data_IF_870646668457
#
_entry.id   IF_870646668457
#
_cell.length_a   1.000
_cell.length_b   1.000
_cell.length_c   1.000
_cell.angle_alpha   90.00
_cell.angle_beta   90.00
_cell.angle_gamma   90.00
#
_symmetry.space_group_name_H-M   'P 1'
#
loop_
_entity.id
_entity.type
_entity.pdbx_description
1 polymer ?
#
# COMPACT_ATOMS: atom_id res chain seq x y z
N UNK A 1 -14.04 0.41 24.88
CA UNK A 1 -14.28 0.92 23.53
C UNK A 1 -14.95 -0.20 22.85
N UNK A 2 -16.09 0.41 21.49
CA UNK A 2 -16.46 -0.65 21.11
C UNK A 2 -16.32 0.13 19.21
N UNK A 3 -15.69 -0.67 18.30
CA UNK A 3 -15.11 -0.45 17.19
C UNK A 3 -16.35 -1.12 15.77
N UNK A 4 -16.80 0.00 14.89
CA UNK A 4 -18.03 -0.25 14.12
C UNK A 4 -17.43 0.29 12.96
N UNK A 5 -17.29 -0.73 11.88
CA UNK A 5 -16.94 -0.86 10.54
C UNK A 5 -18.65 -0.68 9.92
N UNK A 6 -18.56 0.91 8.76
CA UNK A 6 -19.75 1.38 8.14
C UNK A 6 -19.11 1.95 6.57
N UNK A 7 -19.77 1.78 5.49
CA UNK A 7 -19.49 2.27 4.66
C UNK A 7 -20.33 3.65 4.67
N UNK A 8 -18.93 4.66 3.90
CA UNK A 8 -19.65 5.93 4.02
C UNK A 8 -18.99 6.63 2.95
N UNK A 9 -19.68 7.98 2.50
CA UNK A 9 -18.95 8.52 1.67
C UNK A 9 -18.47 9.85 1.87
N UNK A 10 -17.26 10.32 1.65
CA UNK A 10 -16.61 11.98 1.41
C UNK A 10 -17.31 12.50 0.08
N UNK A 11 -18.20 13.44 0.33
CA UNK A 11 -17.96 13.95 -0.97
C UNK A 11 -17.14 15.15 -1.36
N UNK A 12 -17.34 15.65 -2.57
CA UNK A 12 -16.51 16.46 -2.78
C UNK A 12 -16.33 18.38 -1.81
N UNK A 13 -17.11 18.25 -1.03
CA UNK A 13 -17.08 19.48 0.25
C UNK A 13 -16.19 19.02 1.63
N UNK A 14 -15.84 17.53 1.39
CA UNK A 14 -15.33 17.06 2.81
C UNK A 14 -16.43 16.70 3.45
N UNK A 15 -17.80 16.50 3.14
CA UNK A 15 -18.49 16.06 4.08
C UNK A 15 -18.70 14.19 4.12
N UNK A 16 -18.48 13.73 5.27
CA UNK A 16 -18.71 12.42 5.40
C UNK A 16 -20.60 12.05 5.82
N UNK A 17 -20.81 11.23 4.64
CA UNK A 17 -22.29 10.77 5.02
C UNK A 17 -22.07 9.22 5.24
N UNK A 18 -22.61 8.56 5.91
CA UNK A 18 -23.36 7.50 5.87
C UNK A 18 -23.81 6.78 5.29
N UNK A 19 -23.69 5.31 4.70
CA UNK A 19 -24.62 5.10 3.37
C UNK A 19 -25.81 4.80 4.54
N UNK A 20 -26.08 4.13 5.73
CA UNK A 20 -26.95 3.87 6.79
C UNK A 20 -26.27 4.32 8.09
N UNK A 21 -27.95 4.96 8.76
CA UNK A 21 -28.19 5.36 10.40
C UNK A 21 -27.06 4.30 11.55
N UNK A 22 -26.46 4.74 12.42
CA UNK A 22 -25.43 3.75 12.98
C UNK A 22 -26.45 3.94 14.01
N UNK A 23 -27.05 2.30 14.47
CA UNK A 23 -27.63 1.97 15.36
C UNK A 23 -27.08 1.94 16.76
N UNK A 24 -27.14 2.94 17.76
CA UNK A 24 -26.14 2.55 18.89
C UNK A 24 -27.08 3.18 20.10
N UNK A 25 -27.66 2.28 21.12
CA UNK A 25 -28.41 2.50 21.95
C UNK A 25 -28.38 3.98 22.84
N UNK A 26 -28.16 4.91 22.73
CA UNK A 26 -27.77 6.37 23.19
C UNK A 26 -27.55 7.06 22.07
N UNK A 27 -27.87 8.60 22.21
CA UNK A 27 -27.17 10.00 21.40
C UNK A 27 -26.34 10.15 22.30
N UNK A 28 -24.86 9.88 21.67
CA UNK A 28 -23.84 10.28 22.87
C UNK A 28 -22.87 10.91 21.67
N UNK A 29 -21.36 11.60 21.44
CA UNK A 29 -20.16 11.99 21.28
C UNK A 29 -19.41 10.56 20.33
N UNK A 30 -19.32 10.60 19.60
CA UNK A 30 -18.44 8.94 19.11
C UNK A 30 -16.98 9.80 18.52
N UNK A 31 -15.57 9.16 18.29
CA UNK A 31 -14.36 9.01 17.89
C UNK A 31 -14.95 8.61 16.09
N UNK A 32 -14.50 9.16 15.23
CA UNK A 32 -14.35 8.75 14.15
C UNK A 32 -12.97 8.26 13.51
N UNK A 33 -12.82 7.07 12.56
CA UNK A 33 -11.60 6.79 12.19
C UNK A 33 -12.25 6.77 10.60
N UNK A 34 -11.36 7.40 9.83
CA UNK A 34 -11.39 7.24 8.06
C UNK A 34 -10.23 6.07 8.04
N UNK A 35 -10.34 5.41 6.49
CA UNK A 35 -9.41 4.96 6.14
C UNK A 35 -9.34 5.20 4.45
N UNK A 36 -8.80 6.34 3.90
CA UNK A 36 -8.74 6.51 2.55
C UNK A 36 -7.79 5.05 2.12
N UNK A 37 -7.63 4.56 1.26
CA UNK A 37 -7.27 3.72 0.30
C UNK A 37 -6.11 4.81 -0.58
N UNK A 38 -4.88 4.43 -0.04
CA UNK A 38 -4.19 4.65 -0.68
C UNK A 38 -3.97 4.17 -2.72
N UNK A 39 -4.26 5.46 -3.83
CA UNK A 39 -3.98 4.52 -4.80
C UNK A 39 -2.70 4.18 -5.37
N UNK A 40 -2.37 3.08 -5.15
CA UNK A 40 -1.39 2.09 -5.30
C UNK A 40 -0.73 3.29 -7.11
N UNK A 41 -0.14 4.01 -7.10
CA UNK A 41 0.68 4.75 -7.62
C UNK A 41 1.57 3.44 -7.88
N UNK A 42 1.28 3.09 -9.47
CA UNK A 42 2.47 2.22 -10.46
C UNK A 42 2.98 3.08 -10.57
N UNK A 43 4.27 3.20 -9.98
CA UNK A 43 5.14 4.38 -10.28
C UNK A 43 6.62 3.45 -11.00
N UNK A 44 6.15 2.54 -11.40
CA UNK A 44 6.43 1.33 -12.25
C UNK A 44 5.41 0.64 -13.60
N UNK A 45 5.89 1.24 -14.40
CA UNK A 45 5.13 0.61 -15.54
C UNK A 45 4.99 -0.79 -15.79
N UNK A 46 3.94 -1.99 -16.61
CA UNK A 46 4.27 -3.07 -16.21
C UNK A 46 5.07 -3.36 -17.58
N UNK A 47 5.43 -2.83 -18.05
CA UNK A 47 6.75 -2.92 -19.40
C UNK A 47 7.94 -2.72 -18.59
N UNK A 48 8.20 -2.16 -17.85
CA UNK A 48 9.43 -2.31 -17.14
C UNK A 48 9.61 -3.00 -16.00
N UNK A 49 8.56 -3.48 -15.05
CA UNK A 49 8.55 -4.48 -14.31
C UNK A 49 9.22 -5.91 -15.36
N UNK A 50 8.23 -6.46 -16.80
CA UNK A 50 8.66 -7.24 -17.05
C UNK A 50 9.84 -7.26 -17.82
N UNK A 51 11.00 -6.21 -18.47
CA UNK A 51 11.90 -5.73 -18.61
C UNK A 51 13.01 -6.61 -17.87
N UNK A 52 12.83 -5.78 -16.28
CA UNK A 52 13.48 -5.89 -14.99
C UNK A 52 13.58 -7.27 -14.92
N UNK A 53 12.20 -8.25 -15.45
CA UNK A 53 12.77 -9.64 -14.85
C UNK A 53 13.04 -10.76 -15.39
N UNK A 54 13.06 -10.16 -17.07
CA UNK A 54 13.06 -11.12 -17.90
C UNK A 54 14.74 -10.85 -18.21
N UNK A 55 15.79 -9.46 -17.67
CA UNK A 55 16.98 -8.98 -17.26
C UNK A 55 17.49 -9.80 -16.38
N UNK A 56 17.17 -10.08 -14.85
CA UNK A 56 17.27 -10.84 -14.01
C UNK A 56 16.96 -12.02 -13.81
N UNK A 57 16.41 -12.48 -14.26
CA UNK A 57 16.64 -13.97 -15.21
C UNK A 57 17.63 -14.34 -15.97
N UNK A 58 18.22 -13.71 -17.38
CA UNK A 58 19.19 -13.95 -17.71
C UNK A 58 19.99 -14.04 -17.18
N UNK A 59 20.56 -13.20 -15.88
CA UNK A 59 21.41 -13.18 -15.40
C UNK A 59 21.90 -14.31 -14.37
N UNK A 60 20.43 -14.86 -13.80
CA UNK A 60 20.64 -15.68 -13.22
C UNK A 60 20.83 -17.27 -13.75
N UNK A 61 20.39 -17.26 -15.40
CA UNK A 61 20.47 -18.45 -16.07
C UNK A 61 22.09 -18.76 -16.43
N UNK A 62 22.81 -17.05 -16.72
CA UNK A 62 24.46 -17.13 -17.41
C UNK A 62 25.14 -16.80 -16.40
N UNK A 63 24.80 -17.35 -14.79
CA UNK A 63 25.38 -17.02 -13.77
C UNK A 63 26.05 -15.52 -13.45
N UNK A 64 25.60 -14.50 -14.01
CA UNK A 64 26.15 -13.26 -14.05
C UNK A 64 25.35 -12.85 -12.49
N UNK A 65 25.32 -13.12 -11.53
CA UNK A 65 25.13 -13.22 -10.13
C UNK A 65 26.43 -13.41 -9.22
N UNK A 66 26.06 -12.20 -7.29
CA UNK A 66 26.84 -11.92 -6.41
C UNK A 66 26.38 -13.28 -5.39
N UNK A 67 26.97 -13.92 -4.91
CA UNK A 67 26.95 -14.50 -4.34
C UNK A 67 26.32 -13.52 -2.62
N UNK A 68 25.00 -13.97 -1.89
CA UNK A 68 24.80 -13.17 -0.85
C UNK A 68 25.63 -12.62 0.22
N UNK A 69 26.88 -13.80 0.44
CA UNK A 69 28.22 -12.95 1.16
C UNK A 69 28.50 -11.84 0.83
N UNK A 70 28.74 -11.74 -0.37
CA UNK A 70 29.56 -10.44 -1.24
C UNK A 70 28.34 -9.26 -1.22
N UNK A 71 27.25 -9.34 -1.34
CA UNK A 71 26.38 -8.41 -1.35
C UNK A 71 26.63 -7.34 -0.67
N UNK A 72 27.35 -7.37 0.54
CA UNK A 72 27.53 -6.06 1.75
C UNK A 72 29.05 -6.13 1.79
N UNK A 73 30.13 -6.37 0.82
CA UNK A 73 31.49 -6.00 0.33
C UNK A 73 31.54 -4.89 -0.25
N UNK A 74 30.24 -4.04 -0.61
CA UNK A 74 30.59 -2.92 -1.35
C UNK A 74 30.10 -1.17 -0.77
N UNK A 75 28.97 -1.50 0.22
CA UNK A 75 28.76 -0.86 0.97
C UNK A 75 29.00 -0.20 2.09
N UNK A 76 30.25 -0.83 2.67
CA UNK A 76 31.08 -0.27 3.75
C UNK A 76 31.94 0.91 3.73
N UNK A 77 31.93 1.14 2.38
CA UNK A 77 33.01 2.61 2.09
C UNK A 77 31.85 3.64 2.12
N UNK A 78 31.81 4.47 3.67
CA UNK A 78 31.41 6.00 3.37
C UNK A 78 31.70 6.08 4.89
#
# INVERSE_FOLDING_TARGET
>A
MKALKVMATIDEQGQLTLDHPLIIDKNSRVEVIILIPEEETQDTSQAEILADFRQSWHEAMTGQTIPVSQLWEGLEDD
#
